data_IF_218143238845
#
_entry.id   IF_218143238845
#
_cell.length_a   1.000
_cell.length_b   1.000
_cell.length_c   1.000
_cell.angle_alpha   90.00
_cell.angle_beta   90.00
_cell.angle_gamma   90.00
#
_symmetry.space_group_name_H-M   'P 1'
#
loop_
_entity.id
_entity.type
_entity.pdbx_description
1 polymer ?
#
# COMPACT_ATOMS: atom_id res chain seq x y z
N UNK A 1 -31.66 -33.73 3.53
CA UNK A 1 -30.95 -32.49 2.83
C UNK A 1 -29.63 -32.95 1.99
N UNK A 2 -29.82 -32.08 0.53
CA UNK A 2 -29.07 -32.25 -0.56
C UNK A 2 -27.94 -31.74 -0.68
N UNK A 3 -26.61 -32.41 -0.53
CA UNK A 3 -25.21 -31.79 -0.14
C UNK A 3 -24.66 -31.23 -1.75
N UNK A 4 -25.09 -30.15 -1.87
CA UNK A 4 -24.57 -29.32 -3.21
C UNK A 4 -23.11 -30.27 -3.72
N UNK A 5 -23.36 -30.22 -5.15
CA UNK A 5 -22.60 -31.25 -6.04
C UNK A 5 -20.90 -30.54 -5.96
N UNK A 6 -19.67 -30.85 -6.23
CA UNK A 6 -18.53 -29.92 -5.78
C UNK A 6 -18.46 -29.30 -7.13
N UNK A 7 -18.88 -29.52 -8.19
CA UNK A 7 -18.91 -28.77 -9.72
C UNK A 7 -19.39 -27.73 -9.56
N UNK A 8 -20.52 -27.01 -8.46
CA UNK A 8 -21.94 -25.95 -8.25
C UNK A 8 -20.45 -25.43 -7.37
N UNK A 9 -19.89 -25.82 -6.87
CA UNK A 9 -18.96 -25.34 -5.70
C UNK A 9 -17.70 -24.51 -6.10
N UNK A 10 -17.14 -25.87 -7.76
CA UNK A 10 -16.11 -25.03 -8.09
C UNK A 10 -16.64 -23.58 -8.67
N UNK A 11 -18.00 -23.52 -9.58
CA UNK A 11 -18.51 -22.89 -10.54
C UNK A 11 -18.56 -21.61 -9.61
N UNK A 12 -18.83 -21.56 -8.59
CA UNK A 12 -19.73 -20.54 -7.72
C UNK A 12 -18.06 -19.66 -7.25
N UNK A 13 -17.18 -20.75 -7.05
CA UNK A 13 -15.91 -19.88 -6.55
C UNK A 13 -15.55 -18.94 -8.13
N UNK A 14 -15.73 -19.94 -9.02
CA UNK A 14 -15.16 -19.11 -10.44
C UNK A 14 -15.43 -17.77 -10.60
N UNK A 15 -17.13 -17.77 -10.17
CA UNK A 15 -17.78 -16.28 -10.43
C UNK A 15 -17.84 -15.50 -9.59
N UNK A 16 -17.10 -15.94 -8.19
CA UNK A 16 -17.00 -15.08 -7.34
C UNK A 16 -15.61 -14.10 -7.32
N UNK A 17 -14.76 -14.99 -8.20
CA UNK A 17 -13.64 -14.84 -8.46
C UNK A 17 -13.74 -13.57 -9.76
N UNK A 18 -13.83 -13.98 -10.88
CA UNK A 18 -14.61 -12.91 -11.54
C UNK A 18 -15.31 -11.08 -11.40
N UNK A 19 -16.15 -11.71 -10.17
CA UNK A 19 -16.70 -10.54 -9.98
C UNK A 19 -16.08 -9.58 -9.05
N UNK A 20 -14.70 -9.96 -8.17
CA UNK A 20 -14.10 -9.37 -7.42
C UNK A 20 -13.19 -8.96 -8.49
N UNK A 21 -12.49 -9.53 -9.79
CA UNK A 21 -11.55 -8.80 -10.43
C UNK A 21 -12.18 -7.08 -10.69
N UNK A 22 -13.84 -7.63 -11.22
CA UNK A 22 -14.35 -6.80 -12.14
C UNK A 22 -14.68 -5.48 -10.94
N UNK A 23 -15.13 -5.80 -9.46
CA UNK A 23 -15.29 -4.73 -8.78
C UNK A 23 -13.95 -3.89 -8.36
N UNK A 24 -12.62 -4.75 -8.41
CA UNK A 24 -11.07 -4.06 -8.31
C UNK A 24 -10.95 -3.06 -9.60
N UNK A 25 -11.32 -3.66 -10.92
CA UNK A 25 -11.15 -2.83 -12.16
C UNK A 25 -11.86 -1.56 -12.16
N UNK A 26 -13.48 -1.74 -11.65
CA UNK A 26 -14.23 -0.51 -11.17
C UNK A 26 -14.19 0.13 -10.10
N UNK A 27 -13.10 -0.09 -9.24
CA UNK A 27 -12.48 0.80 -8.31
C UNK A 27 -11.33 1.33 -8.52
N UNK A 28 -10.78 0.81 -9.90
CA UNK A 28 -9.75 1.37 -10.33
C UNK A 28 -10.08 2.86 -11.47
N UNK A 29 -11.34 2.22 -11.94
CA UNK A 29 -11.63 3.24 -13.19
C UNK A 29 -12.41 4.63 -11.81
N UNK A 30 -13.04 4.18 -10.66
CA UNK A 30 -13.80 4.89 -9.93
C UNK A 30 -12.64 6.11 -8.77
N UNK A 31 -11.72 5.70 -8.96
CA UNK A 31 -10.55 6.42 -8.04
C UNK A 31 -9.90 8.04 -9.27
N UNK A 32 -10.98 9.07 -8.37
CA UNK A 32 -10.87 10.17 -9.17
C UNK A 32 -9.45 11.02 -8.92
N UNK A 33 -9.17 11.26 -10.47
CA UNK A 33 -7.78 11.55 -10.68
C UNK A 33 -7.19 12.89 -9.82
N UNK A 34 -8.39 14.15 -9.11
CA UNK A 34 -7.96 14.80 -8.21
C UNK A 34 -6.80 14.05 -6.94
N UNK A 35 -6.70 13.27 -6.84
CA UNK A 35 -5.29 12.83 -5.92
C UNK A 35 -3.74 12.68 -6.60
N UNK A 36 -3.58 13.18 -8.03
CA UNK A 36 -2.66 12.96 -8.60
C UNK A 36 -2.23 15.03 -7.66
N UNK A 37 -2.05 14.97 -7.06
CA UNK A 37 -1.78 16.47 -6.38
C UNK A 37 -0.10 16.13 -6.87
N UNK A 38 0.36 17.13 -8.31
CA UNK A 38 1.46 17.28 -8.46
C UNK A 38 1.12 18.60 -8.16
N UNK A 39 1.24 18.53 -6.20
CA UNK A 39 1.85 19.55 -5.57
C UNK A 39 3.42 19.73 -5.85
N UNK A 40 3.99 20.42 -6.76
CA UNK A 40 5.05 21.02 -6.92
C UNK A 40 5.45 21.44 -5.91
N UNK A 41 6.47 20.77 -4.86
CA UNK A 41 7.14 21.19 -3.32
C UNK A 41 8.42 20.33 -3.31
N UNK A 42 9.28 21.66 -4.13
CA UNK A 42 11.22 21.30 -3.85
C UNK A 42 11.26 20.72 -2.46
N UNK A 43 10.36 21.13 -1.31
CA UNK A 43 10.80 20.91 0.00
C UNK A 43 11.36 19.60 0.47
N UNK A 44 10.07 18.51 -0.08
CA UNK A 44 10.86 16.99 0.34
C UNK A 44 11.15 16.35 -0.63
N UNK A 45 11.61 17.36 -2.22
CA UNK A 45 12.31 16.43 -2.92
C UNK A 45 13.69 15.77 -2.36
N UNK A 46 14.76 16.60 -2.00
CA UNK A 46 15.98 16.44 -1.12
C UNK A 46 15.75 15.16 -0.49
N UNK A 47 14.40 14.95 0.18
CA UNK A 47 14.50 13.38 1.10
C UNK A 47 13.65 12.29 0.85
N UNK A 48 12.77 12.68 0.09
CA UNK A 48 11.64 11.92 0.05
C UNK A 48 12.22 10.68 -1.23
N UNK A 49 13.31 11.02 -1.88
CA UNK A 49 14.27 10.21 -2.91
C UNK A 49 13.90 8.36 -2.67
N UNK A 50 14.48 7.70 -1.94
CA UNK A 50 14.01 6.95 -0.99
C UNK A 50 12.73 6.17 -1.51
N UNK A 51 12.02 6.99 -1.23
CA UNK A 51 10.49 6.74 -0.85
C UNK A 51 9.90 6.57 -2.65
N UNK A 52 10.32 7.66 -3.52
CA UNK A 52 10.49 7.60 -4.82
C UNK A 52 10.51 6.46 -5.69
N UNK A 53 11.66 6.07 -4.91
CA UNK A 53 11.91 4.88 -5.72
C UNK A 53 11.47 3.55 -5.38
N UNK A 54 10.91 3.42 -4.43
CA UNK A 54 10.44 2.03 -4.06
C UNK A 54 8.67 2.75 -4.38
N UNK A 55 8.27 3.57 -5.26
CA UNK A 55 7.14 3.96 -5.57
C UNK A 55 5.88 4.12 -4.71
N UNK A 56 6.28 4.76 -3.84
CA UNK A 56 5.33 4.94 -2.45
C UNK A 56 4.77 6.76 -3.51
N UNK A 57 3.24 6.58 -3.48
CA UNK A 57 2.56 7.72 -3.49
C UNK A 57 2.57 9.02 -2.80
N UNK A 58 2.80 10.43 -3.28
CA UNK A 58 3.40 11.68 -2.35
C UNK A 58 2.84 11.34 -0.73
N UNK A 59 1.21 11.40 -0.67
CA UNK A 59 0.91 11.19 0.97
C UNK A 59 1.81 10.52 1.39
N UNK A 60 1.66 9.28 1.10
CA UNK A 60 2.79 8.29 2.03
C UNK A 60 4.22 8.92 2.41
N UNK A 61 4.56 9.60 1.39
CA UNK A 61 6.35 9.85 1.58
C UNK A 61 6.21 10.65 2.50
N UNK A 62 5.18 12.00 2.17
CA UNK A 62 5.22 13.05 2.98
C UNK A 62 4.85 12.60 4.98
N UNK A 63 3.90 11.89 5.24
CA UNK A 63 4.10 10.87 6.08
C UNK A 63 5.12 10.91 6.73
N UNK A 64 5.72 10.11 6.42
CA UNK A 64 7.27 9.05 6.75
C UNK A 64 8.05 10.44 7.20
N UNK A 65 7.94 11.46 5.88
CA UNK A 65 9.15 12.25 6.57
C UNK A 65 8.67 13.51 7.66
N UNK A 66 7.83 14.00 7.65
CA UNK A 66 6.93 14.42 8.81
C UNK A 66 7.75 13.95 9.96
N UNK A 67 7.00 12.40 10.15
CA UNK A 67 7.57 11.61 11.33
C UNK A 67 9.47 11.46 11.30
N UNK A 68 10.05 12.23 10.63
CA UNK A 68 11.37 12.16 10.83
C UNK A 68 12.04 10.27 10.26
N UNK A 69 11.44 9.32 9.35
CA UNK A 69 11.76 8.45 8.55
C UNK A 69 11.99 8.94 7.40
N UNK A 70 13.27 8.99 7.01
CA UNK A 70 14.07 9.44 5.71
C UNK A 70 14.34 7.96 4.92
N UNK A 71 14.81 7.27 5.57
CA UNK A 71 14.96 5.53 4.87
C UNK A 71 14.59 4.67 5.55
N UNK A 72 14.16 3.34 4.80
CA UNK A 72 13.71 2.45 5.36
C UNK A 72 14.19 1.40 6.58
N UNK A 73 15.98 2.12 7.04
CA UNK A 73 16.79 1.71 7.92
C UNK A 73 15.80 2.23 9.51
N UNK A 74 15.28 3.83 9.20
CA UNK A 74 14.97 4.35 10.28
C UNK A 74 13.70 3.90 10.37
N UNK A 75 12.71 2.68 9.77
CA UNK A 75 11.56 2.02 10.38
C UNK A 75 12.08 0.87 11.07
N UNK A 76 13.26 0.48 11.54
CA UNK A 76 13.66 -0.43 12.66
C UNK A 76 13.00 -0.30 14.15
N UNK A 77 12.95 1.44 14.37
CA UNK A 77 12.66 1.83 15.58
C UNK A 77 11.45 2.10 15.38
N UNK A 78 10.51 1.62 14.46
CA UNK A 78 9.00 2.06 14.78
C UNK A 78 8.39 0.47 14.36
N UNK A 79 6.75 0.32 15.19
CA UNK A 79 6.28 -0.99 14.87
C UNK A 79 5.26 -0.53 13.32
N UNK A 80 5.06 -1.98 12.94
CA UNK A 80 4.02 -2.21 11.67
C UNK A 80 2.72 -0.84 12.11
N UNK A 81 2.20 -1.38 13.18
CA UNK A 81 1.07 -0.44 13.47
C UNK A 81 1.03 1.35 13.77
N UNK A 82 2.60 1.60 14.09
CA UNK A 82 2.14 2.47 14.42
C UNK A 82 2.46 3.33 12.85
N UNK A 83 3.08 2.86 11.79
CA UNK A 83 2.91 3.19 10.28
C UNK A 83 1.76 3.01 9.39
N UNK A 84 0.66 1.95 10.06
CA UNK A 84 -0.38 1.91 9.61
C UNK A 84 -1.52 3.35 9.99
N UNK A 85 -1.43 4.07 11.15
CA UNK A 85 -1.71 4.73 11.83
C UNK A 85 -1.20 6.25 11.29
N UNK A 86 -0.06 6.10 10.70
CA UNK A 86 0.23 7.56 9.72
C UNK A 86 -0.68 8.00 8.70
N UNK A 87 -1.21 9.29 9.10
CA UNK A 87 -2.40 9.92 8.15
C UNK A 87 -1.41 10.05 6.48
N UNK A 88 -2.15 9.12 5.50
CA UNK A 88 -1.60 8.74 4.22
C UNK A 88 -1.12 7.76 4.02
N UNK A 89 -1.37 6.81 4.76
CA UNK A 89 -0.82 5.60 5.03
C UNK A 89 -1.60 4.59 4.57
N UNK A 90 -1.84 4.63 3.03
CA UNK A 90 -3.40 3.46 2.58
C UNK A 90 -2.20 1.74 2.72
N UNK A 91 -3.30 0.45 2.54
CA UNK A 91 -2.95 -0.68 2.40
C UNK A 91 -1.62 -0.52 1.53
N UNK A 92 -1.72 -0.12 -0.06
CA UNK A 92 -0.95 -0.09 -0.86
C UNK A 92 0.83 0.40 -0.21
N UNK A 93 0.69 1.37 0.43
CA UNK A 93 1.90 1.94 0.75
C UNK A 93 2.88 1.10 1.96
N UNK A 94 2.17 0.27 2.77
CA UNK A 94 2.35 -0.96 3.77
C UNK A 94 2.95 -2.25 3.10
N UNK A 95 1.93 -2.55 2.05
CA UNK A 95 2.57 -3.43 1.66
C UNK A 95 3.92 -2.88 0.86
N UNK A 96 3.91 -2.02 0.22
CA UNK A 96 5.74 -1.55 -0.72
C UNK A 96 6.57 -1.49 0.29
N UNK A 97 6.35 -1.19 1.32
CA UNK A 97 7.21 -1.07 2.32
C UNK A 97 7.87 -1.96 3.02
N UNK A 98 6.53 -2.90 3.53
CA UNK A 98 6.89 -4.28 4.37
C UNK A 98 7.83 -5.13 2.75
N UNK A 99 7.08 -5.14 2.05
CA UNK A 99 8.05 -6.07 0.92
C UNK A 99 9.64 -4.97 0.62
N UNK A 100 9.90 -3.63 0.73
CA UNK A 100 11.45 -2.95 0.66
C UNK A 100 11.96 -3.33 1.71
N UNK A 101 11.21 -3.64 3.03
CA UNK A 101 11.75 -3.78 4.25
C UNK A 101 12.09 -5.25 3.75
N UNK A 102 11.57 -6.26 3.45
CA UNK A 102 12.02 -7.79 3.69
C UNK A 102 12.87 -7.97 2.65
N UNK A 103 13.40 -7.02 1.39
CA UNK A 103 13.79 -6.94 0.69
C UNK A 103 15.64 -6.58 1.30
N UNK A 104 15.56 -6.25 1.73
CA UNK A 104 16.79 -5.06 2.68
C UNK A 104 17.09 -6.38 3.86
N UNK A 105 16.23 -7.16 3.97
CA UNK A 105 16.54 -8.05 5.07
C UNK A 105 16.44 -7.27 6.55
N UNK A 106 15.60 -6.04 6.79
CA UNK A 106 14.80 -5.63 7.52
C UNK A 106 13.63 -5.62 8.24
N UNK A 107 13.69 -5.56 9.48
CA UNK A 107 11.98 -6.01 10.42
C UNK A 107 11.73 -4.52 11.11
N UNK A 108 10.36 -3.63 11.06
CA UNK A 108 9.76 -3.08 12.42
C UNK A 108 10.12 -3.86 13.51
N UNK A 109 10.25 -2.80 14.53
CA UNK A 109 10.37 -3.27 15.93
C UNK A 109 8.83 -3.98 16.16
N UNK A 110 8.89 -5.03 16.77
CA UNK A 110 8.50 -5.65 17.71
C UNK A 110 7.60 -5.40 18.28
#
# INVERSE_FOLDING_TARGET
>A
MAKQSAAKIKKLRGEAMRAAAERKAARSASRSPENRGDADLDAYSEVDAPWRELGLAAPARRALIDEGYYKLSDLRKTSLDAIKDLHGMGPNAIRIITSAMKKADLSFRK
#
